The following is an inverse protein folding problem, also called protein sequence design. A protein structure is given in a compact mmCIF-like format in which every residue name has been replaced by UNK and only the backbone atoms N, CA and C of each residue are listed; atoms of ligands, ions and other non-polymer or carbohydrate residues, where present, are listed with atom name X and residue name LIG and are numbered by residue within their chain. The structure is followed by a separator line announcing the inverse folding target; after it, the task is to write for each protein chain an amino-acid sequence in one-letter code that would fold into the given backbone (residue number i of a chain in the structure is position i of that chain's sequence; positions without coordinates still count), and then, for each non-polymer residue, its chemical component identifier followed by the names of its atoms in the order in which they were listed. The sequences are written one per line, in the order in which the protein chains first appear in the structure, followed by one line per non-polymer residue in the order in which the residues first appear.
data_IF_646127861970
#
_entry.id   IF_646127861970
#
_cell.length_a   1.000
_cell.length_b   1.000
_cell.length_c   1.000
_cell.angle_alpha   90.00
_cell.angle_beta   90.00
_cell.angle_gamma   90.00
#
_symmetry.space_group_name_H-M   'P 1'
#
loop_
_entity.id
_entity.type
_entity.pdbx_description
1 polymer ?
#
# COMPACT_ATOMS: atom_id res chain seq x y z
N UNK A 1 17.36 -10.59 -22.63
CA UNK A 1 17.42 -9.40 -21.85
C UNK A 1 15.96 -9.11 -21.27
N UNK A 2 15.73 -8.77 -20.12
CA UNK A 2 14.87 -8.90 -19.59
C UNK A 2 13.65 -7.71 -19.69
N UNK A 3 11.96 -7.48 -20.16
CA UNK A 3 11.70 -6.30 -20.74
C UNK A 3 10.81 -5.95 -19.69
N UNK A 4 10.95 -6.81 -18.50
CA UNK A 4 10.11 -5.86 -17.12
C UNK A 4 11.04 -6.41 -15.66
N UNK A 5 10.62 -6.20 -15.38
CA UNK A 5 10.61 -6.76 -13.63
C UNK A 5 10.00 -7.31 -13.36
N UNK A 6 10.06 -8.72 -12.49
CA UNK A 6 9.77 -9.56 -11.34
C UNK A 6 9.26 -8.46 -10.60
N UNK A 7 8.18 -8.77 -9.78
CA UNK A 7 7.55 -7.84 -8.21
C UNK A 7 7.58 -9.34 -7.59
N UNK A 8 8.28 -8.57 -6.31
CA UNK A 8 7.47 -9.63 -5.06
C UNK A 8 6.99 -8.76 -3.96
N UNK A 9 5.88 -8.96 -3.60
CA UNK A 9 4.85 -8.67 -2.40
C UNK A 9 5.03 -9.30 -1.55
N UNK A 10 6.00 -8.42 -0.34
CA UNK A 10 5.79 -9.08 1.12
C UNK A 10 6.43 -10.50 1.04
N UNK A 11 7.52 -10.61 0.37
CA UNK A 11 7.92 -12.03 -0.17
C UNK A 11 7.38 -13.09 -0.67
N UNK A 12 6.18 -12.83 -0.99
CA UNK A 12 5.82 -13.40 -2.25
C UNK A 12 6.07 -13.87 -3.77
N UNK A 13 5.18 -13.89 -4.34
CA UNK A 13 5.06 -13.47 -6.04
C UNK A 13 4.55 -12.07 -6.21
N UNK A 14 3.90 -11.97 -7.65
CA UNK A 14 3.63 -11.02 -7.74
C UNK A 14 1.86 -10.47 -7.26
N UNK A 15 1.68 -11.05 -6.60
CA UNK A 15 1.02 -10.83 -5.94
C UNK A 15 0.98 -11.18 -4.30
N UNK A 16 0.72 -10.73 -3.20
CA UNK A 16 1.28 -10.69 -1.89
C UNK A 16 -0.41 -9.94 -0.96
N UNK A 17 -0.59 -10.37 0.35
CA UNK A 17 -1.00 -10.40 1.29
C UNK A 17 -0.45 -9.99 2.46
N UNK A 18 -1.03 -8.80 2.71
CA UNK A 18 -0.53 -7.64 3.58
C UNK A 18 -1.62 -8.40 5.50
N UNK A 19 -1.42 -8.49 6.18
CA UNK A 19 -1.95 -8.84 7.09
C UNK A 19 -1.93 -7.98 8.40
N UNK A 20 -2.74 -6.92 8.66
CA UNK A 20 -2.51 -6.38 9.70
C UNK A 20 -3.40 -7.00 10.79
N UNK A 21 -2.67 -6.36 12.31
CA UNK A 21 -3.18 -6.79 13.33
C UNK A 21 -4.56 -6.49 13.84
N UNK A 22 -5.11 -7.51 14.70
CA UNK A 22 -6.26 -6.76 15.26
C UNK A 22 -6.00 -5.96 16.14
N UNK A 23 -6.94 -5.05 16.03
CA UNK A 23 -7.01 -3.53 16.58
C UNK A 23 -8.10 -3.26 17.27
N UNK A 24 -8.10 -2.75 18.85
CA UNK A 24 -9.43 -2.21 18.91
C UNK A 24 -9.93 -0.80 18.28
N UNK A 25 -11.34 -1.11 17.58
CA UNK A 25 -12.11 0.34 17.52
C UNK A 25 -11.18 1.57 17.83
N UNK A 26 -11.71 1.21 19.36
CA UNK A 26 -11.56 2.46 20.98
C UNK A 26 -10.40 3.25 20.57
N UNK A 27 -9.34 2.71 19.61
CA UNK A 27 -8.16 3.49 19.17
C UNK A 27 -8.04 4.31 18.31
N UNK A 28 -9.08 4.14 17.71
CA UNK A 28 -9.61 5.06 15.90
C UNK A 28 -10.79 5.63 16.16
N UNK A 29 -10.68 6.59 17.60
CA UNK A 29 -11.68 7.26 17.44
C UNK A 29 -11.63 8.81 16.83
N UNK A 30 -10.51 9.59 16.76
CA UNK A 30 -10.45 10.68 15.83
C UNK A 30 -10.18 10.31 14.45
N UNK A 31 -10.80 11.21 13.57
CA UNK A 31 -10.23 11.50 11.86
C UNK A 31 -8.52 11.78 12.39
N UNK A 32 -7.80 10.84 11.34
CA UNK A 32 -6.31 11.11 11.57
C UNK A 32 -6.38 10.24 12.22
N UNK A 33 -6.39 9.51 13.10
CA UNK A 33 -5.75 8.17 13.99
C UNK A 33 -5.64 7.08 13.04
N UNK A 34 -4.43 6.49 13.43
CA UNK A 34 -3.39 5.61 13.13
C UNK A 34 -3.01 4.65 13.49
N UNK A 35 -3.46 3.48 13.51
CA UNK A 35 -2.77 1.88 14.46
C UNK A 35 -2.75 0.83 13.68
N UNK A 36 -2.08 0.24 13.96
CA UNK A 36 -1.75 -1.32 13.57
C UNK A 36 -0.44 -1.27 12.39
N UNK A 37 0.31 -0.25 12.60
CA UNK A 37 0.88 -0.68 11.54
C UNK A 37 2.01 -1.56 10.94
N UNK A 38 2.17 -2.33 10.09
CA UNK A 38 2.29 -3.35 9.52
C UNK A 38 3.49 -2.80 8.41
N UNK A 39 4.68 -3.56 8.62
CA UNK A 39 5.65 -3.48 7.47
C UNK A 39 5.32 -4.43 6.45
N UNK A 40 5.59 -4.22 5.08
CA UNK A 40 5.75 -5.48 4.25
C UNK A 40 6.90 -4.83 3.45
N UNK A 41 7.72 -5.33 2.61
CA UNK A 41 8.84 -5.60 1.68
C UNK A 41 8.08 -5.94 0.55
N UNK A 42 8.77 -4.52 -0.96
CA UNK A 42 8.60 -4.83 -2.00
C UNK A 42 9.83 -4.71 -2.68
N UNK A 43 9.80 -6.06 -3.62
CA UNK A 43 11.38 -6.32 -4.33
C UNK A 43 11.15 -6.68 -5.67
N UNK A 44 11.74 -5.63 -6.18
CA UNK A 44 12.45 -5.87 -7.92
C UNK A 44 13.22 -6.32 -8.42
N UNK A 45 13.05 -7.80 -8.81
CA UNK A 45 14.42 -8.12 -9.72
C UNK A 45 14.25 -8.98 -10.86
N UNK A 46 15.25 -9.22 -11.61
CA UNK A 46 15.49 -9.77 -12.63
C UNK A 46 14.76 -8.43 -13.53
N UNK A 47 15.68 -7.02 -13.19
CA UNK A 47 14.73 -6.09 -14.01
C UNK A 47 15.93 -5.29 -15.06
N UNK A 48 15.21 -4.66 -16.00
CA UNK A 48 16.91 -4.11 -16.98
C UNK A 48 17.61 -3.18 -15.99
N UNK A 49 19.01 -3.43 -16.13
CA UNK A 49 19.90 -2.90 -15.71
C UNK A 49 20.18 -1.19 -15.98
N UNK A 50 20.52 -0.32 -15.28
CA UNK A 50 21.20 1.29 -14.91
C UNK A 50 19.33 1.61 -15.74
N UNK A 51 18.09 1.54 -14.93
CA UNK A 51 16.84 2.05 -15.09
C UNK A 51 16.59 2.27 -13.90
N UNK A 52 15.51 3.31 -14.11
CA UNK A 52 14.76 3.87 -12.93
C UNK A 52 13.27 3.57 -13.23
N UNK A 53 12.75 3.13 -11.95
CA UNK A 53 11.04 2.43 -12.13
C UNK A 53 10.52 3.16 -11.14
N UNK A 54 9.42 3.43 -11.09
CA UNK A 54 8.65 4.38 -10.75
C UNK A 54 7.79 3.52 -9.93
N UNK A 55 7.25 2.69 -8.52
CA UNK A 55 6.43 1.94 -8.43
C UNK A 55 5.14 2.99 -7.66
N UNK A 56 3.72 2.41 -7.86
CA UNK A 56 2.73 3.33 -7.51
C UNK A 56 1.64 2.65 -6.89
N UNK A 57 1.04 2.31 -6.25
CA UNK A 57 -0.32 2.11 -5.80
C UNK A 57 -1.49 2.53 -6.60
N UNK A 58 -2.35 1.74 -7.43
CA UNK A 58 -3.49 2.20 -8.10
C UNK A 58 -5.08 1.29 -7.31
N UNK A 59 -6.12 1.44 -7.30
CA UNK A 59 -7.39 0.85 -7.32
C UNK A 59 -7.75 0.02 -8.37
N UNK A 60 -7.13 0.01 -9.84
CA UNK A 60 -7.41 -0.97 -10.98
C UNK A 60 -7.48 -2.42 -10.53
N UNK A 61 -8.89 -2.89 -11.01
CA UNK A 61 -9.56 -4.26 -10.20
C UNK A 61 -9.29 -4.32 -8.87
N UNK A 62 -9.83 -3.17 -7.96
CA UNK A 62 -9.63 -3.29 -6.43
C UNK A 62 -11.01 -2.78 -5.74
N UNK A 63 -10.53 -2.38 -4.66
CA UNK A 63 -11.35 -1.35 -3.91
C UNK A 63 -11.01 -0.04 -4.28
N UNK A 64 -12.37 0.62 -4.18
CA UNK A 64 -11.71 2.06 -4.20
C UNK A 64 -10.90 2.84 -3.67
N UNK A 65 -10.18 4.01 -3.86
CA UNK A 65 -9.13 4.88 -3.14
C UNK A 65 -10.56 6.11 -2.76
N UNK A 66 -9.89 6.87 -1.51
CA UNK A 66 -10.64 7.98 -1.27
C UNK A 66 -9.81 8.93 -1.49
N UNK A 67 -9.76 9.91 -2.20
CA UNK A 67 -9.43 11.36 -3.08
C UNK A 67 -8.81 12.48 -2.23
N UNK A 68 -9.74 12.47 -1.25
CA UNK A 68 -9.63 13.15 0.24
C UNK A 68 -8.63 12.66 1.36
N UNK A 69 -8.30 12.05 1.54
CA UNK A 69 -7.26 10.99 2.15
C UNK A 69 -6.41 10.37 1.48
N UNK A 70 -6.53 10.01 0.40
CA UNK A 70 -5.24 9.63 -0.20
C UNK A 70 -4.88 8.13 0.24
N UNK A 71 -6.58 7.21 1.06
CA UNK A 71 -6.18 5.68 1.21
C UNK A 71 -6.90 4.87 0.52
N UNK A 72 -6.66 3.81 1.03
CA UNK A 72 -7.24 2.62 0.87
C UNK A 72 -8.87 2.41 1.04
N UNK A 73 -9.84 2.42 0.49
CA UNK A 73 -11.10 2.62 1.08
C UNK A 73 -11.66 0.88 1.56
N UNK A 74 -12.18 1.01 3.27
CA UNK A 74 -12.41 -0.68 3.36
C UNK A 74 -13.65 -1.45 2.58
N UNK A 75 -13.45 -2.31 1.94
CA UNK A 75 -14.56 -3.10 1.92
C UNK A 75 -16.00 -3.03 2.49
N UNK A 76 -17.38 -2.97 2.11
CA UNK A 76 -18.62 -2.45 2.28
C UNK A 76 -19.42 -3.88 2.86
N UNK A 77 -19.93 -4.10 3.83
CA UNK A 77 -21.03 -4.96 4.13
C UNK A 77 -21.11 -5.44 5.62
N UNK A 78 -22.28 -5.89 6.06
CA UNK A 78 -22.47 -5.72 7.54
C UNK A 78 -21.62 -6.69 8.42
N UNK A 79 -20.42 -7.51 8.03
CA UNK A 79 -19.39 -8.07 9.03
C UNK A 79 -17.92 -6.92 8.77
N UNK A 80 -18.28 -5.88 8.06
CA UNK A 80 -17.07 -5.40 7.55
C UNK A 80 -17.37 -3.72 8.30
N UNK A 81 -15.88 -3.13 9.09
CA UNK A 81 -15.51 -2.54 9.87
C UNK A 81 -15.84 -1.14 8.71
N UNK A 82 -17.07 0.06 9.64
CA UNK A 82 -17.33 1.37 8.70
C UNK A 82 -16.17 2.56 9.45
N UNK A 83 -16.04 3.57 8.22
CA UNK A 83 -15.17 4.76 8.34
C UNK A 83 -13.54 4.50 8.50
N UNK A 84 -13.07 3.39 8.47
CA UNK A 84 -12.22 2.43 8.13
C UNK A 84 -11.37 2.64 7.34
N UNK A 85 -9.84 3.20 6.73
CA UNK A 85 -9.46 3.27 5.90
C UNK A 85 -8.20 2.48 6.07
N UNK A 86 -7.34 1.78 5.09
CA UNK A 86 -5.51 1.59 5.52
C UNK A 86 -4.55 2.87 4.51
N UNK A 87 -4.07 3.03 4.93
CA UNK A 87 -3.85 3.95 4.61
C UNK A 87 -1.92 3.03 4.49
N UNK A 88 -1.30 3.67 3.42
CA UNK A 88 -0.23 3.05 2.83
C UNK A 88 0.95 4.39 3.16
N UNK A 89 2.05 4.08 3.63
CA UNK A 89 3.60 4.95 3.69
C UNK A 89 4.64 4.35 3.31
N UNK A 90 5.47 4.79 2.70
CA UNK A 90 7.44 4.51 2.76
C UNK A 90 7.68 4.77 4.30
N UNK A 91 8.76 3.53 4.48
CA UNK A 91 9.35 3.22 5.66
C UNK A 91 9.98 5.02 6.57
N UNK A 92 9.87 6.30 5.58
CA UNK A 92 10.56 7.19 6.24
C UNK A 92 9.24 8.19 6.46
N UNK A 93 7.94 7.20 6.17
CA UNK A 93 7.06 7.69 7.06
C UNK A 93 5.96 8.66 5.87
N UNK A 94 6.52 9.05 4.70
CA UNK A 94 6.07 9.30 3.69
C UNK A 94 4.98 8.87 3.25
N UNK A 95 3.56 9.35 3.15
CA UNK A 95 2.43 9.02 2.46
C UNK A 95 2.52 8.77 1.30
N UNK A 96 2.14 7.26 0.99
CA UNK A 96 2.07 7.25 -0.67
C UNK A 96 0.44 7.00 -0.58
N UNK A 97 -0.57 8.34 -1.75
CA UNK A 97 -1.33 8.87 -2.10
C UNK A 97 -1.85 7.47 -3.05
N UNK A 98 -3.06 6.75 -3.10
CA UNK A 98 -2.68 5.89 -4.25
C UNK A 98 -3.94 6.17 -4.82
N UNK A 99 -3.52 5.59 -6.68
CA UNK A 99 -4.46 6.73 -7.60
C UNK A 99 -3.86 8.56 -7.67
N UNK A 100 -2.85 8.60 -7.16
CA UNK A 100 -1.98 9.59 -7.05
C UNK A 100 -0.76 9.62 -8.31
N UNK A 101 -0.58 10.68 -9.34
CA UNK A 101 0.71 10.33 -10.10
C UNK A 101 1.75 11.46 -9.63
N UNK A 102 1.65 11.69 -8.61
CA UNK A 102 2.81 12.09 -8.37
C UNK A 102 3.59 11.12 -6.81
N UNK A 103 2.50 10.60 -6.16
CA UNK A 103 3.08 9.77 -5.35
C UNK A 103 3.33 8.03 -5.83
N UNK A 104 4.79 8.04 -6.04
CA UNK A 104 5.34 6.93 -6.36
C UNK A 104 7.11 6.83 -5.89
N UNK A 105 7.27 5.40 -5.30
CA UNK A 105 8.59 5.05 -4.44
C UNK A 105 9.83 4.80 -6.02
N UNK A 106 10.78 5.35 -6.27
CA UNK A 106 11.49 4.92 -7.06
C UNK A 106 12.08 3.89 -6.76
N UNK A 107 12.50 3.07 -7.94
CA UNK A 107 13.81 1.30 -7.26
C UNK A 107 14.57 1.71 -8.33
N UNK A 108 15.92 2.28 -7.97
CA UNK A 108 17.31 2.34 -9.01
C UNK A 108 17.74 1.23 -9.26
N UNK A 109 17.82 0.42 -10.54
CA UNK A 109 18.21 -0.36 -10.57
C UNK A 109 19.53 -0.69 -11.06
N UNK A 110 20.65 -1.21 -10.52
CA UNK A 110 21.50 -1.29 -10.61
C UNK A 110 22.12 -1.57 -11.56
N UNK A 111 23.41 -1.54 -12.24
CA UNK A 111 24.17 -2.18 -13.31
C UNK A 111 24.39 -3.65 -13.51
N UNK A 112 24.66 -4.13 -11.75
CA UNK A 112 24.74 -5.52 -11.72
C UNK A 112 23.40 -6.42 -11.86
N UNK A 113 22.05 -5.74 -12.37
CA UNK A 113 21.03 -6.03 -11.97
C UNK A 113 20.43 -7.14 -10.54
N UNK A 114 21.23 -6.71 -9.50
CA UNK A 114 20.77 -6.93 -8.00
C UNK A 114 19.55 -6.44 -7.58
N UNK A 115 18.70 -7.62 -6.47
CA UNK A 115 17.50 -7.03 -6.38
C UNK A 115 17.37 -5.75 -5.14
N UNK A 116 16.39 -4.91 -5.66
CA UNK A 116 16.14 -3.58 -4.75
C UNK A 116 14.71 -3.49 -4.24
N UNK A 117 15.09 -3.44 -2.85
CA UNK A 117 13.72 -3.98 -1.88
C UNK A 117 13.78 -2.70 -1.77
N UNK A 118 12.83 -1.96 -1.16
CA UNK A 118 12.26 -1.16 -0.10
C UNK A 118 10.83 -1.80 0.70
N UNK A 119 10.95 -1.14 1.91
CA UNK A 119 10.16 -1.29 2.56
C UNK A 119 8.67 -0.30 2.78
N UNK A 120 7.68 -1.10 2.64
CA UNK A 120 6.44 0.17 3.30
C UNK A 120 6.06 -0.40 4.57
N UNK A 121 4.66 0.52 4.89
CA UNK A 121 4.12 0.68 5.96
C UNK A 121 2.72 0.63 5.70
N UNK A 122 1.93 -0.35 6.21
CA UNK A 122 0.22 -0.16 5.58
C UNK A 122 -0.38 -0.33 7.60
N UNK A 123 -0.88 0.64 7.67
CA UNK A 123 -2.11 0.77 9.02
C UNK A 123 -3.34 1.18 8.81
N UNK A 124 -4.13 1.01 9.60
CA UNK A 124 -5.51 1.36 9.60
C UNK A 124 -5.72 2.91 10.02
N UNK A 125 -6.51 3.70 9.01
CA UNK A 125 -6.95 5.32 9.55
C UNK A 125 -8.08 5.29 9.86
N UNK A 126 -8.40 6.22 10.72
CA UNK A 126 -9.69 6.51 10.77
C UNK A 126 -10.27 7.84 10.07
N UNK A 127 -11.29 7.44 8.98
CA UNK A 127 -11.54 8.80 8.22
C UNK A 127 -12.48 9.84 9.03
N UNK A 128 -13.29 8.99 10.01
CA UNK A 128 -14.15 10.03 10.85
C UNK A 128 -14.17 10.12 12.42
N UNK A 129 -15.06 11.26 13.42
CA UNK A 129 -14.77 11.35 14.62
C UNK A 129 -15.85 10.47 15.33
N UNK A 130 -15.48 9.12 15.87
CA UNK A 130 -16.52 8.44 16.07
C UNK A 130 -16.99 7.23 15.73
N UNK A 131 -17.09 7.14 14.34
CA UNK A 131 -17.54 6.45 13.36
C UNK A 131 -16.81 4.80 13.27
N UNK A 132 -16.00 4.99 13.83
CA UNK A 132 -15.03 3.59 13.52
C UNK A 132 -16.05 2.73 14.27
N UNK A 133 -16.80 1.64 13.54
CA UNK A 133 -17.16 -0.05 14.05
C UNK A 133 -16.60 -1.15 13.93
N UNK A 134 -16.58 -1.57 14.83
CA UNK A 134 -15.67 -2.82 15.03
C UNK A 134 -16.40 -3.92 13.54
N UNK A 135 -15.28 -4.75 12.75
CA UNK A 135 -15.77 -5.27 11.90
C UNK A 135 -14.09 -6.03 10.88
N UNK A 136 -14.26 -6.53 10.00
CA UNK A 136 -13.40 -6.96 9.70
C UNK A 136 -12.92 -5.48 8.42
N UNK A 137 -11.34 -5.66 8.10
CA UNK A 137 -10.98 -4.66 7.06
C UNK A 137 -10.60 -5.38 5.99
N UNK A 138 -10.72 -5.22 4.86
CA UNK A 138 -9.94 -5.93 3.14
C UNK A 138 -10.20 -5.18 2.52
N UNK A 139 -9.17 -4.54 2.02
CA UNK A 139 -9.19 -4.18 0.51
C UNK A 139 -8.09 -4.30 -0.10
N UNK A 140 -8.16 -3.96 -1.45
CA UNK A 140 -7.30 -4.51 -2.26
C UNK A 140 -6.53 -3.37 -3.23
N UNK A 141 -4.98 -3.17 -3.41
CA UNK A 141 -4.42 -2.27 -4.51
C UNK A 141 -3.80 -3.19 -5.33
N UNK A 142 -3.31 -2.54 -6.86
CA UNK A 142 -2.98 -2.73 -7.65
C UNK A 142 -1.58 -1.84 -7.61
N UNK A 143 0.01 -2.67 -7.99
CA UNK A 143 0.79 -2.02 -8.44
C UNK A 143 0.88 -1.95 -9.16
N UNK A 144 1.69 -0.50 -9.88
CA UNK A 144 1.77 0.27 -11.15
C UNK A 144 3.01 0.35 -11.23
N UNK A 145 3.60 -0.09 -12.42
CA UNK A 145 5.92 -0.27 -12.43
C UNK A 145 6.05 0.63 -13.84
N UNK A 146 6.18 1.94 -14.06
CA UNK A 146 6.30 2.80 -14.80
C UNK A 146 7.80 2.43 -14.81
N UNK A 147 8.45 2.00 -16.21
CA UNK A 147 9.85 2.05 -16.53
C UNK A 147 10.75 3.12 -17.59
N UNK A 148 11.39 3.99 -16.76
CA UNK A 148 11.97 5.12 -17.01
C UNK A 148 13.01 4.97 -18.04
#
# INVERSE_FOLDING_TARGET
MAQTCDVSVNNGGESGTVVLPTVSSQLLQKSGDEVGSTQFPISLRNCPVNRTIEMRFTTSGGNTSDSETGNLVNSTGDDYSNDVQVRVRKIDGTQLSIDDNNSFQEYLIPASGDEVTHNFIASYYAKSNGAVSAGLVQTRSTIDLTYK
#
